data_IF_715423311717
#
_entry.id   IF_715423311717
#
_cell.length_a   1.000
_cell.length_b   1.000
_cell.length_c   1.000
_cell.angle_alpha   90.00
_cell.angle_beta   90.00
_cell.angle_gamma   90.00
#
_symmetry.space_group_name_H-M   'P 1'
#
loop_
_entity.id
_entity.type
_entity.pdbx_description
1 polymer ?
#
# COMPACT_ATOMS: atom_id res chain seq x y z
N UNK A 1 7.05 35.84 -7.36
CA UNK A 1 6.17 36.51 -7.20
C UNK A 1 5.04 35.73 -5.88
N UNK A 2 4.68 34.04 -6.38
CA UNK A 2 4.10 33.56 -5.99
C UNK A 2 4.49 32.97 -4.44
N UNK A 3 5.29 33.06 -3.44
CA UNK A 3 6.05 32.81 -2.59
C UNK A 3 5.60 34.33 -0.95
N UNK A 4 4.69 35.14 -1.97
CA UNK A 4 4.32 35.88 -0.82
C UNK A 4 2.99 35.64 -0.26
N UNK A 5 2.07 34.90 -1.15
CA UNK A 5 0.36 34.07 -0.74
C UNK A 5 0.26 33.44 0.00
N UNK A 6 1.16 32.18 0.52
CA UNK A 6 1.35 31.38 2.01
C UNK A 6 2.89 31.10 2.33
N UNK A 7 2.96 30.84 3.84
CA UNK A 7 3.73 31.07 4.36
C UNK A 7 4.62 29.23 4.36
N UNK A 8 5.16 29.00 4.63
CA UNK A 8 5.78 27.72 4.53
C UNK A 8 4.92 27.04 5.62
N UNK A 9 4.20 27.24 6.99
CA UNK A 9 3.64 26.13 7.55
C UNK A 9 2.27 25.83 6.65
N UNK A 10 1.61 26.96 5.97
CA UNK A 10 0.65 26.46 5.00
C UNK A 10 0.82 25.28 4.34
N UNK A 11 2.03 25.49 3.50
CA UNK A 11 2.28 24.33 2.82
C UNK A 11 2.30 22.87 3.11
N UNK A 12 3.20 22.96 4.62
CA UNK A 12 3.11 21.74 5.26
C UNK A 12 1.89 21.27 5.50
N UNK A 13 0.88 21.95 6.41
CA UNK A 13 -0.43 21.21 6.66
C UNK A 13 -1.06 21.29 5.47
N UNK A 14 -1.10 21.60 3.96
CA UNK A 14 -1.72 21.21 2.45
C UNK A 14 -1.15 20.25 2.50
N UNK A 15 0.39 19.51 2.37
CA UNK A 15 1.09 18.56 2.03
C UNK A 15 0.59 17.71 3.11
N UNK A 16 0.01 17.51 4.44
CA UNK A 16 -0.13 16.57 4.94
C UNK A 16 -1.75 16.11 4.63
N UNK A 17 -1.87 17.05 4.29
CA UNK A 17 -3.88 17.05 4.02
C UNK A 17 -4.04 16.33 2.77
N UNK A 18 -2.83 16.82 1.72
CA UNK A 18 -3.01 15.65 0.38
C UNK A 18 -2.57 14.64 0.69
N UNK A 19 -1.63 13.96 1.33
CA UNK A 19 -1.38 12.66 1.89
C UNK A 19 -2.35 12.33 2.35
N UNK A 20 -3.30 12.80 3.30
CA UNK A 20 -4.61 11.27 4.07
C UNK A 20 -5.51 11.80 3.06
N UNK A 21 -5.88 12.31 1.79
CA UNK A 21 -6.42 12.48 0.97
C UNK A 21 -6.25 11.46 -0.05
N UNK A 22 -4.79 11.40 -0.53
CA UNK A 22 -3.93 10.08 -1.16
C UNK A 22 -4.38 9.06 -0.53
N UNK A 23 -4.31 8.83 0.36
CA UNK A 23 -4.16 7.17 1.26
C UNK A 23 -5.55 6.86 0.95
N UNK A 24 -6.65 7.85 1.66
CA UNK A 24 -8.03 7.29 1.54
C UNK A 24 -8.21 7.00 -0.46
N UNK A 25 -8.02 7.68 -0.91
CA UNK A 25 -7.94 7.82 -2.33
C UNK A 25 -7.73 6.15 -3.06
N UNK A 26 -6.34 6.04 -2.68
CA UNK A 26 -5.43 4.75 -2.43
C UNK A 26 -6.62 3.33 -2.22
N UNK A 27 -7.40 3.27 -1.23
CA UNK A 27 -8.06 2.59 -0.89
C UNK A 27 -9.54 2.65 -1.61
N UNK A 28 -10.14 4.29 -1.79
CA UNK A 28 -11.37 3.94 -2.21
C UNK A 28 -11.65 3.98 -3.49
N UNK A 29 -10.82 4.68 -4.40
CA UNK A 29 -10.83 5.13 -5.99
C UNK A 29 -9.22 5.80 -6.41
N UNK A 30 -9.66 5.23 -7.63
CA UNK A 30 -9.00 5.70 -9.02
C UNK A 30 -8.57 6.95 -8.72
N UNK A 31 -10.16 7.87 -8.79
CA UNK A 31 -10.44 9.31 -9.27
C UNK A 31 -9.88 9.72 -8.27
N UNK A 32 -10.20 9.98 -6.50
CA UNK A 32 -9.25 10.16 -5.90
C UNK A 32 -8.12 10.22 -5.55
N UNK A 33 -7.57 9.29 -5.64
CA UNK A 33 -6.11 8.96 -6.02
C UNK A 33 -5.22 9.62 -6.63
N UNK A 34 -5.88 9.81 -7.63
CA UNK A 34 -5.27 10.67 -9.09
C UNK A 34 -5.39 11.98 -8.61
N UNK A 35 -6.21 12.57 -8.20
CA UNK A 35 -6.77 13.95 -7.57
C UNK A 35 -5.86 14.33 -6.27
N UNK A 36 -5.32 13.63 -5.68
CA UNK A 36 -4.32 13.51 -4.15
C UNK A 36 -3.27 13.66 -5.55
N UNK A 37 -2.56 12.73 -5.83
CA UNK A 37 -1.45 12.74 -6.97
C UNK A 37 -0.86 14.34 -7.28
N UNK A 38 -2.26 14.83 -8.13
CA UNK A 38 -2.41 16.15 -8.67
C UNK A 38 -2.62 17.68 -7.85
N UNK A 39 -3.09 17.67 -6.48
CA UNK A 39 -3.33 18.13 -5.25
C UNK A 39 -1.32 18.72 -4.70
N UNK A 40 -0.78 16.90 -4.63
CA UNK A 40 0.39 17.10 -4.25
C UNK A 40 1.33 17.94 -5.22
N UNK A 41 1.23 17.57 -6.53
CA UNK A 41 2.24 18.19 -7.22
C UNK A 41 2.01 20.00 -7.38
N UNK A 42 0.53 20.18 -7.57
CA UNK A 42 0.03 21.45 -7.50
C UNK A 42 0.67 22.71 -6.20
N UNK A 43 0.53 21.68 -4.81
CA UNK A 43 1.59 22.35 -4.05
C UNK A 43 2.59 22.63 -3.91
N UNK A 44 3.42 20.96 -4.64
CA UNK A 44 5.15 21.98 -4.87
C UNK A 44 5.24 22.68 -6.08
N UNK A 45 4.52 23.05 -6.89
CA UNK A 45 4.89 23.98 -7.66
C UNK A 45 4.31 25.77 -6.89
N UNK A 46 3.40 25.57 -6.39
CA UNK A 46 2.94 27.17 -5.58
C UNK A 46 4.00 27.40 -4.61
N UNK A 47 4.52 26.28 -4.12
CA UNK A 47 5.86 26.79 -2.75
C UNK A 47 7.21 27.06 -3.59
N UNK A 48 7.13 26.25 -5.07
CA UNK A 48 8.32 26.79 -5.62
C UNK A 48 10.12 26.58 -5.16
N UNK A 49 10.16 25.80 -3.88
CA UNK A 49 11.39 25.23 -3.38
C UNK A 49 11.70 24.32 -3.72
N UNK A 50 12.33 24.18 -5.16
CA UNK A 50 12.82 22.90 -6.07
C UNK A 50 14.32 22.78 -5.60
N UNK A 51 15.01 24.11 -5.21
CA UNK A 51 16.59 23.23 -4.85
C UNK A 51 16.21 22.58 -3.58
N UNK A 52 15.94 22.65 -2.48
CA UNK A 52 15.42 22.10 -1.11
C UNK A 52 14.36 20.91 -1.79
N UNK A 53 14.06 20.86 -2.48
CA UNK A 53 13.53 19.31 -2.74
C UNK A 53 14.17 18.61 -3.43
N UNK A 54 14.99 19.07 -4.46
CA UNK A 54 15.72 18.66 -5.24
C UNK A 54 17.09 17.66 -4.07
N UNK A 55 17.65 18.60 -2.97
CA UNK A 55 18.77 18.03 -2.07
C UNK A 55 17.63 17.30 -1.98
N UNK A 56 16.70 17.07 -0.85
CA UNK A 56 16.06 16.09 -0.24
C UNK A 56 15.91 14.93 -0.66
N UNK A 57 15.49 14.74 -2.15
CA UNK A 57 15.18 13.72 -3.04
C UNK A 57 16.70 12.90 -3.00
N UNK A 58 17.65 13.66 -3.55
CA UNK A 58 18.97 13.15 -3.66
C UNK A 58 19.51 12.40 -2.40
N UNK A 59 19.56 13.33 -1.43
CA UNK A 59 20.10 12.33 0.08
C UNK A 59 19.19 11.02 0.14
N UNK A 60 18.11 10.66 -0.36
CA UNK A 60 17.23 9.35 -0.51
C UNK A 60 17.80 8.68 -0.95
N UNK A 61 18.58 7.84 -0.70
CA UNK A 61 18.87 6.95 -1.75
C UNK A 61 17.54 5.28 -2.49
N UNK A 62 16.29 5.44 -1.46
CA UNK A 62 15.47 4.79 -1.79
C UNK A 62 14.11 5.70 -2.57
N UNK A 63 14.12 7.14 -2.42
CA UNK A 63 13.50 8.19 -3.60
C UNK A 63 14.70 7.58 -4.90
N UNK A 64 15.46 7.94 -5.16
CA UNK A 64 16.16 7.83 -6.11
C UNK A 64 15.93 6.08 -6.95
N UNK A 65 16.17 5.50 -6.24
CA UNK A 65 15.78 4.10 -6.87
C UNK A 65 14.41 3.75 -7.07
N UNK A 66 13.36 4.60 -6.84
CA UNK A 66 12.03 4.01 -7.60
C UNK A 66 12.25 5.35 -8.49
N UNK A 67 13.04 6.69 -8.26
CA UNK A 67 12.86 7.33 -9.40
C UNK A 67 13.71 6.51 -10.78
N UNK A 68 14.84 5.98 -10.71
CA UNK A 68 15.37 5.09 -11.23
C UNK A 68 14.47 3.65 -11.67
N UNK A 69 13.52 3.45 -11.24
CA UNK A 69 13.46 2.15 -11.77
C UNK A 69 11.78 3.06 -12.69
N UNK A 70 11.25 3.69 -12.81
CA UNK A 70 10.79 4.47 -13.85
C UNK A 70 11.40 5.40 -14.63
N UNK A 71 12.51 5.40 -14.61
CA UNK A 71 13.59 5.68 -15.47
C UNK A 71 14.03 4.81 -16.75
N UNK A 72 14.16 3.74 -16.31
CA UNK A 72 13.66 2.33 -17.17
C UNK A 72 12.99 1.66 -17.63
N UNK A 73 11.69 2.42 -17.59
CA UNK A 73 10.51 2.43 -17.98
C UNK A 73 10.93 3.21 -19.71
N UNK A 74 11.32 4.70 -18.87
CA UNK A 74 11.12 5.59 -19.89
C UNK A 74 12.33 5.21 -21.18
N UNK A 75 13.16 4.45 -20.59
CA UNK A 75 14.63 3.78 -21.63
C UNK A 75 14.03 2.73 -22.26
N UNK A 76 13.30 1.80 -21.81
CA UNK A 76 12.46 0.58 -22.48
C UNK A 76 11.73 1.13 -23.51
N UNK A 77 10.91 2.38 -23.51
CA UNK A 77 10.39 2.81 -24.81
C UNK A 77 11.36 2.47 -26.15
N UNK A 78 12.37 2.49 -26.08
CA UNK A 78 13.57 2.92 -27.40
C UNK A 78 13.59 2.23 -27.62
N UNK A 79 12.94 0.13 -27.48
CA UNK A 79 12.93 -1.47 -27.64
C UNK A 79 11.77 -1.65 -28.07
N UNK A 80 10.54 -0.65 -27.73
CA UNK A 80 9.45 -0.92 -28.22
C UNK A 80 9.07 -0.99 -29.21
N UNK A 81 8.57 -2.24 -29.82
CA UNK A 81 7.72 -2.41 -31.12
C UNK A 81 6.65 -1.73 -31.33
N UNK A 82 6.00 -1.49 -30.32
CA UNK A 82 4.59 -0.86 -30.10
C UNK A 82 4.73 0.67 -29.57
N UNK A 83 5.01 1.59 -30.00
CA UNK A 83 5.14 2.93 -29.19
C UNK A 83 4.12 3.58 -28.84
N UNK A 84 2.49 3.33 -29.38
CA UNK A 84 1.31 3.36 -28.49
C UNK A 84 1.34 3.38 -26.77
N UNK A 85 1.53 1.39 -27.70
CA UNK A 85 1.39 0.92 -26.41
C UNK A 85 1.93 1.65 -24.99
N UNK A 86 3.77 1.50 -25.66
CA UNK A 86 4.42 1.74 -24.61
C UNK A 86 4.38 3.27 -23.67
N UNK A 87 3.33 4.45 -24.76
CA UNK A 87 3.24 6.00 -23.94
C UNK A 87 2.13 5.56 -23.33
N UNK A 88 1.05 4.53 -23.39
CA UNK A 88 0.35 4.40 -22.47
C UNK A 88 0.43 3.14 -21.46
N UNK A 89 1.51 2.77 -21.40
CA UNK A 89 1.85 2.32 -20.43
C UNK A 89 2.86 3.18 -19.14
N UNK A 90 3.31 4.15 -19.85
CA UNK A 90 3.87 5.08 -18.93
C UNK A 90 3.43 6.07 -18.14
N UNK A 91 2.08 6.28 -18.90
CA UNK A 91 1.23 7.06 -18.90
C UNK A 91 0.64 6.54 -17.71
N UNK A 92 0.40 5.24 -17.24
CA UNK A 92 -0.28 4.36 -16.08
C UNK A 92 0.86 4.41 -14.95
N UNK A 93 1.70 4.70 -15.47
CA UNK A 93 2.92 4.07 -14.37
C UNK A 93 3.08 5.57 -13.47
N UNK A 94 2.84 7.13 -14.12
CA UNK A 94 3.12 8.15 -13.75
C UNK A 94 3.22 8.39 -12.24
N UNK A 95 2.71 7.50 -11.89
CA UNK A 95 2.21 8.19 -10.15
C UNK A 95 3.68 7.19 -9.57
N UNK A 96 4.05 6.21 -10.22
CA UNK A 96 5.89 5.80 -9.71
C UNK A 96 6.59 6.73 -9.93
N UNK A 97 6.38 7.86 -10.59
CA UNK A 97 7.22 9.01 -10.56
C UNK A 97 6.93 9.84 -9.95
N UNK A 98 5.68 10.68 -9.51
CA UNK A 98 4.85 11.51 -9.00
C UNK A 98 4.97 11.19 -7.10
N UNK A 99 4.93 10.08 -6.82
CA UNK A 99 4.85 9.94 -5.32
C UNK A 99 5.77 9.60 -4.48
N UNK A 100 7.26 9.37 -5.10
CA UNK A 100 8.33 9.62 -4.41
C UNK A 100 8.92 11.08 -4.53
N UNK A 101 8.26 12.00 -5.55
CA UNK A 101 8.39 13.04 -5.46
C UNK A 101 7.58 13.56 -4.21
N UNK A 102 6.67 13.52 -4.31
CA UNK A 102 5.96 14.62 -3.40
C UNK A 102 6.43 14.02 -1.63
N UNK A 103 6.03 12.78 -1.68
CA UNK A 103 6.77 11.90 -0.09
C UNK A 103 8.18 12.79 0.54
N UNK A 104 9.12 12.78 -0.81
CA UNK A 104 10.23 12.90 -0.40
C UNK A 104 10.18 15.07 -0.39
N UNK A 105 9.84 15.30 -1.39
CA UNK A 105 9.90 16.61 -1.17
C UNK A 105 9.63 17.34 0.60
N UNK A 106 8.78 16.93 0.68
CA UNK A 106 8.28 17.69 2.24
C UNK A 106 8.63 16.10 3.29
N UNK A 107 9.16 15.85 3.80
CA UNK A 107 9.54 14.67 5.21
C UNK A 107 8.30 15.23 5.93
N UNK A 108 7.65 13.88 6.59
CA UNK A 108 6.59 14.02 7.39
C UNK A 108 7.46 14.22 8.72
N UNK A 109 7.45 15.38 9.36
CA UNK A 109 8.31 15.72 9.93
C UNK A 109 8.24 15.11 11.67
N UNK A 110 6.91 14.31 12.23
CA UNK A 110 6.56 13.48 13.16
C UNK A 110 6.33 12.61 13.45
N UNK A 111 6.86 11.81 14.20
CA UNK A 111 5.76 10.45 14.67
C UNK A 111 4.60 10.31 14.66
N UNK A 112 3.86 11.86 15.35
CA UNK A 112 3.06 11.93 15.55
C UNK A 112 2.41 11.75 14.22
N UNK A 113 2.40 12.91 13.18
CA UNK A 113 1.93 12.78 11.96
C UNK A 113 1.42 11.66 11.29
N UNK A 114 2.57 11.15 11.15
CA UNK A 114 3.03 9.40 10.31
C UNK A 114 1.60 8.96 11.23
N UNK A 115 1.64 8.47 12.57
CA UNK A 115 0.63 7.38 12.48
C UNK A 115 -1.09 8.18 12.87
N UNK A 116 -1.10 9.70 12.31
CA UNK A 116 -2.21 10.30 12.23
C UNK A 116 -2.93 9.64 10.70
N UNK A 117 -1.27 9.40 9.81
CA UNK A 117 -1.91 8.64 8.23
C UNK A 117 -2.63 7.21 8.00
N UNK A 118 -1.23 6.58 9.37
CA UNK A 118 -1.66 5.40 9.67
C UNK A 118 -3.21 4.93 9.96
N UNK A 119 -3.37 5.94 10.91
CA UNK A 119 -5.02 5.08 11.31
C UNK A 119 -5.70 6.17 10.52
N UNK A 120 -5.63 6.87 9.61
CA UNK A 120 -6.50 7.03 8.05
C UNK A 120 -6.59 6.72 7.41
N UNK A 121 -5.81 5.35 7.09
CA UNK A 121 -5.28 4.51 6.34
C UNK A 121 -6.17 3.44 7.21
N UNK A 122 -6.21 2.64 8.15
CA UNK A 122 -6.64 1.70 8.84
C UNK A 122 -8.31 2.44 9.16
N UNK A 123 -8.67 3.25 9.17
CA UNK A 123 -9.72 3.72 9.55
C UNK A 123 -11.22 3.23 7.94
N UNK A 124 -9.95 3.62 6.96
CA UNK A 124 -10.76 3.61 5.65
C UNK A 124 -10.62 2.57 5.39
N UNK A 125 -9.42 1.39 5.32
CA UNK A 125 -9.55 0.17 4.91
C UNK A 125 -11.14 -0.54 6.36
N UNK A 126 -11.10 -0.17 7.19
CA UNK A 126 -12.26 -0.84 7.88
C UNK A 126 -13.48 -0.33 8.02
N UNK A 127 -13.69 1.26 7.18
CA UNK A 127 -15.05 1.39 6.77
C UNK A 127 -15.56 0.97 5.25
N UNK A 128 -14.88 0.48 4.77
CA UNK A 128 -15.01 -0.21 2.77
C UNK A 128 -14.53 -1.36 3.20
N UNK A 129 -14.34 -1.95 4.31
CA UNK A 129 -14.27 -3.36 4.65
C UNK A 129 -16.23 -3.49 4.97
N UNK A 130 -16.17 -3.04 5.97
CA UNK A 130 -17.78 -3.32 6.78
C UNK A 130 -18.17 -2.83 5.49
N UNK A 131 -18.20 -1.67 4.62
CA UNK A 131 -19.42 -1.93 3.35
C UNK A 131 -19.29 -2.97 2.55
N UNK A 132 -18.30 -3.59 1.74
CA UNK A 132 -18.34 -4.33 1.22
C UNK A 132 -18.86 -5.98 1.51
N UNK A 133 -18.84 -6.17 3.22
CA UNK A 133 -19.01 -6.74 3.57
C UNK A 133 -21.10 -6.94 3.83
N UNK A 134 -21.40 -5.76 4.37
CA UNK A 134 -22.74 -5.64 4.38
C UNK A 134 -23.21 -5.75 2.78
N UNK A 135 -22.71 -5.17 1.82
CA UNK A 135 -23.62 -4.98 0.60
C UNK A 135 -23.19 -6.44 0.01
N UNK A 136 -22.24 -7.76 0.16
CA UNK A 136 -21.99 -8.63 -0.54
C UNK A 136 -23.23 -9.40 -0.04
N UNK A 137 -23.31 -9.49 1.46
CA UNK A 137 -24.33 -10.27 1.95
C UNK A 137 -25.68 -9.88 1.64
N UNK A 138 -26.16 -8.48 1.52
CA UNK A 138 -27.58 -7.92 1.83
C UNK A 138 -28.26 -7.86 0.23
N UNK A 139 -26.83 -7.18 -1.06
CA UNK A 139 -26.98 -6.63 -2.11
C UNK A 139 -26.48 -7.28 -3.54
N UNK A 140 -26.21 -8.27 -2.61
CA UNK A 140 -25.34 -9.27 -3.87
C UNK A 140 -26.33 -9.35 -5.70
N UNK A 141 -27.11 -9.72 -5.45
CA UNK A 141 -28.28 -9.89 -5.95
C UNK A 141 -28.62 -8.55 -7.28
N UNK A 142 -29.11 -7.60 -6.40
CA UNK A 142 -29.04 -5.98 -6.98
C UNK A 142 -27.40 -5.36 -7.59
N UNK A 143 -27.01 -5.50 -7.08
CA UNK A 143 -25.49 -5.62 -7.61
C UNK A 143 -24.82 -6.83 -8.54
N UNK A 144 -25.20 -7.46 -8.94
CA UNK A 144 -25.19 -8.57 -9.79
C UNK A 144 -23.78 -9.32 -9.96
N UNK A 145 -23.25 -9.12 -8.09
CA UNK A 145 -22.15 -10.05 -7.63
C UNK A 145 -22.21 -11.31 -7.89
N UNK A 146 -21.54 -11.83 -8.92
CA UNK A 146 -21.59 -13.12 -9.27
C UNK A 146 -20.76 -13.80 -8.38
N UNK A 147 -18.98 -13.38 -8.33
CA UNK A 147 -18.26 -14.39 -7.48
C UNK A 147 -18.13 -13.69 -6.29
N UNK A 148 -17.44 -14.53 -5.07
CA UNK A 148 -17.47 -13.91 -4.09
C UNK A 148 -16.20 -12.56 -3.97
N UNK A 149 -15.03 -13.01 -4.74
CA UNK A 149 -14.61 -12.28 -5.05
C UNK A 149 -14.69 -10.69 -5.43
N UNK A 150 -16.06 -10.49 -6.29
CA UNK A 150 -16.45 -9.19 -6.74
C UNK A 150 -17.25 -8.15 -5.79
N UNK A 151 -16.91 -8.74 -4.62
CA UNK A 151 -17.30 -8.34 -3.06
C UNK A 151 -16.46 -6.78 -3.02
N UNK A 152 -15.32 -7.01 -3.51
CA UNK A 152 -14.33 -5.70 -3.44
C UNK A 152 -15.06 -4.19 -4.43
N UNK A 153 -15.67 -4.01 -3.85
CA UNK A 153 -16.27 -2.81 -4.63
C UNK A 153 -15.63 -1.57 -5.11
N UNK A 154 -14.67 -1.69 -4.12
CA UNK A 154 -13.78 -0.10 -4.37
C UNK A 154 -12.67 -0.12 -4.94
N UNK A 155 -12.30 -1.06 -5.74
CA UNK A 155 -11.49 -1.70 -6.81
C UNK A 155 -10.99 -2.77 -7.15
N UNK A 156 -10.01 -3.10 -7.85
CA UNK A 156 -9.71 -4.61 -7.85
C UNK A 156 -9.46 -5.52 -6.70
N UNK A 157 -9.93 -6.68 -6.58
CA UNK A 157 -9.54 -7.43 -5.17
C UNK A 157 -8.41 -7.71 -5.00
N UNK A 158 -7.82 -7.71 -5.93
CA UNK A 158 -6.37 -8.55 -5.69
C UNK A 158 -5.47 -7.11 -4.88
N UNK A 159 -5.78 -5.65 -5.52
CA UNK A 159 -5.51 -4.90 -5.16
C UNK A 159 -5.81 -4.52 -3.49
N UNK A 160 -6.89 -4.74 -3.26
CA UNK A 160 -7.75 -4.51 -1.78
C UNK A 160 -7.08 -5.55 -0.97
N UNK A 161 -7.38 -6.94 -1.83
CA UNK A 161 -5.99 -7.85 -0.62
C UNK A 161 -5.15 -7.42 -0.28
N UNK A 162 -4.51 -6.91 -1.05
CA UNK A 162 -3.14 -6.35 -0.30
C UNK A 162 -2.91 -5.46 0.37
N UNK A 163 -3.78 -4.28 -0.01
CA UNK A 163 -4.19 -3.28 1.25
C UNK A 163 -4.38 -3.92 2.46
N UNK A 164 -5.07 -5.06 2.75
CA UNK A 164 -5.28 -5.54 3.88
C UNK A 164 -4.65 -5.98 4.24
N UNK A 165 -3.41 -6.88 3.93
CA UNK A 165 -2.33 -7.11 4.20
C UNK A 165 -1.45 -5.93 4.86
N UNK A 166 -1.33 -4.77 4.13
CA UNK A 166 -0.57 -3.78 4.97
C UNK A 166 -1.16 -3.45 5.72
N UNK A 167 -2.73 -3.33 5.51
CA UNK A 167 -3.44 -2.74 7.11
C UNK A 167 -3.64 -3.38 8.52
N UNK A 168 -3.06 -4.90 7.88
CA UNK A 168 -2.86 -5.97 9.04
C UNK A 168 -1.46 -4.93 9.78
N UNK A 169 -0.51 -5.29 8.89
CA UNK A 169 0.72 -5.16 9.75
C UNK A 169 0.93 -3.33 10.15
N UNK A 170 0.24 -2.43 9.47
CA UNK A 170 -0.29 -1.39 10.35
C UNK A 170 -0.69 -1.24 11.89
N UNK A 171 -1.61 -2.33 11.74
CA UNK A 171 -2.32 -2.53 13.15
C UNK A 171 -1.75 -3.40 14.41
N UNK A 172 -0.49 -4.11 14.21
CA UNK A 172 0.15 -5.13 14.72
C UNK A 172 1.55 -3.91 15.08
N UNK A 173 1.61 -2.88 14.04
CA UNK A 173 2.99 -1.86 14.72
C UNK A 173 2.13 -1.30 16.10
N UNK A 174 0.70 -0.60 15.83
CA UNK A 174 0.16 0.05 16.41
C UNK A 174 -0.22 -0.78 17.49
N UNK A 175 -0.24 -1.88 18.16
CA UNK A 175 -0.44 -2.78 19.27
C UNK A 175 0.82 -2.83 19.65
N UNK A 176 1.81 -3.39 19.32
CA UNK A 176 3.34 -3.35 19.51
C UNK A 176 3.44 -1.90 20.47
N UNK A 177 3.30 -1.11 19.51
CA UNK A 177 3.53 0.42 20.50
C UNK A 177 3.06 0.79 21.81
N UNK A 178 1.70 0.06 21.93
CA UNK A 178 1.07 0.42 23.09
C UNK A 178 0.24 1.52 22.87
N UNK A 179 -0.06 1.08 21.60
CA UNK A 179 -1.66 2.73 21.48
C UNK A 179 -2.46 2.34 22.35
N UNK A 180 -3.14 3.85 22.72
CA UNK A 180 -4.61 3.72 23.55
C UNK A 180 -6.18 2.82 23.06
N UNK A 181 -5.52 3.09 21.51
CA UNK A 181 -6.95 2.95 21.05
C UNK A 181 -6.68 1.26 20.51
N UNK A 182 -6.15 0.04 21.85
CA UNK A 182 -6.02 -1.15 21.63
C UNK A 182 -7.15 -1.57 20.34
N UNK A 183 -7.77 -1.77 21.72
CA UNK A 183 -9.22 -2.36 21.12
C UNK A 183 -9.91 -1.94 19.49
N UNK A 184 -9.49 -1.21 19.32
CA UNK A 184 -9.99 -0.81 18.39
C UNK A 184 -9.16 -1.42 16.94
N UNK A 185 -7.53 -1.32 17.25
CA UNK A 185 -7.05 -1.57 16.27
C UNK A 185 -6.86 -3.21 16.08
N UNK A 186 -7.29 -4.33 17.82
CA UNK A 186 -7.67 -5.40 17.52
C UNK A 186 -8.84 -6.02 16.94
N UNK A 187 -9.76 -5.21 17.34
CA UNK A 187 -10.88 -5.06 15.90
C UNK A 187 -10.90 -5.58 14.58
N UNK A 188 -10.11 -4.25 14.41
CA UNK A 188 -9.27 -4.03 13.17
C UNK A 188 -8.63 -5.36 12.62
N UNK A 189 -7.40 -5.78 13.16
CA UNK A 189 -7.12 -7.40 12.62
C UNK A 189 -8.02 -8.35 12.65
N UNK A 190 -8.62 -8.55 13.36
CA UNK A 190 -9.93 -9.59 13.23
C UNK A 190 -10.58 -9.40 12.13
N UNK A 191 -11.09 -8.33 12.10
CA UNK A 191 -12.09 -7.97 10.50
C UNK A 191 -11.26 -8.27 9.29
N UNK A 192 -9.53 -7.79 8.97
CA UNK A 192 -8.89 -7.94 7.88
C UNK A 192 -9.12 -9.05 7.56
N UNK A 193 -8.31 -10.26 8.77
CA UNK A 193 -8.40 -11.47 8.64
C UNK A 193 -9.92 -12.07 8.13
N UNK A 194 -10.76 -12.06 8.67
CA UNK A 194 -11.98 -12.62 8.42
C UNK A 194 -12.61 -12.09 6.84
N UNK A 195 -12.07 -10.78 6.81
CA UNK A 195 -12.40 -10.25 5.29
C UNK A 195 -11.44 -11.17 4.52
N UNK A 196 -9.96 -11.19 4.64
CA UNK A 196 -9.48 -11.19 4.01
C UNK A 196 -9.52 -13.74 2.95
N UNK A 197 -9.90 -14.05 4.42
CA UNK A 197 -10.18 -15.31 3.94
C UNK A 197 -12.06 -15.57 3.87
N UNK A 198 -12.63 -15.01 4.36
CA UNK A 198 -14.08 -14.83 3.68
C UNK A 198 -13.78 -14.62 2.01
N UNK A 199 -13.35 -13.21 1.37
CA UNK A 199 -12.99 -13.13 -0.07
C UNK A 199 -12.25 -14.29 -0.78
N UNK A 200 -11.41 -15.03 -0.39
CA UNK A 200 -10.93 -15.95 -0.71
C UNK A 200 -10.07 -15.67 -2.04
N UNK A 201 -9.31 -14.11 -1.92
CA UNK A 201 -8.69 -13.51 -2.75
C UNK A 201 -7.29 -13.99 -1.96
N UNK A 202 -6.47 -14.78 -3.25
CA UNK A 202 -5.10 -15.27 -2.86
C UNK A 202 -3.74 -14.06 -2.78
N UNK A 203 -4.33 -12.98 -3.24
CA UNK A 203 -3.27 -12.16 -2.83
C UNK A 203 -3.72 -11.35 -1.90
N UNK A 204 -4.43 -11.64 -1.37
CA UNK A 204 -4.76 -11.03 0.27
C UNK A 204 -4.46 -12.35 1.13
N UNK A 205 -4.78 -13.48 1.07
CA UNK A 205 -4.39 -14.96 1.88
C UNK A 205 -2.86 -14.68 1.84
N UNK A 206 -1.56 -14.21 0.25
CA UNK A 206 -0.44 -14.38 0.16
C UNK A 206 -0.10 -12.97 1.04
N UNK A 207 -0.52 -11.63 0.94
CA UNK A 207 0.02 -10.72 1.73
C UNK A 207 -0.13 -10.81 3.38
N UNK A 208 -1.39 -11.33 3.88
CA UNK A 208 -1.40 -11.80 5.16
C UNK A 208 -0.25 -13.11 5.96
N UNK A 209 -0.25 -13.54 5.04
CA UNK A 209 1.34 -14.70 5.55
C UNK A 209 2.51 -13.87 4.99
N UNK A 210 2.36 -13.07 4.59
CA UNK A 210 4.03 -12.86 4.19
C UNK A 210 4.24 -11.44 5.97
N UNK A 211 2.99 -10.36 6.04
CA UNK A 211 2.88 -10.29 7.43
C UNK A 211 3.35 -11.28 8.50
N UNK A 212 2.47 -12.26 8.85
CA UNK A 212 2.57 -13.87 9.67
C UNK A 212 3.91 -14.12 9.85
N UNK A 213 4.32 -14.41 8.90
CA UNK A 213 5.80 -14.70 8.66
C UNK A 213 7.00 -13.91 8.64
N UNK A 214 6.67 -12.42 8.84
CA UNK A 214 7.67 -11.52 9.37
C UNK A 214 7.28 -10.95 10.23
N UNK A 215 6.37 -10.83 10.98
CA UNK A 215 6.56 -10.63 12.18
C UNK A 215 6.67 -11.78 13.27
N UNK A 216 6.71 -13.59 12.90
CA UNK A 216 7.32 -14.53 13.30
C UNK A 216 8.79 -14.26 13.41
N UNK A 217 9.44 -13.89 12.36
CA UNK A 217 10.85 -13.89 12.05
C UNK A 217 11.06 -12.79 12.83
N UNK A 218 10.64 -11.32 13.56
CA UNK A 218 11.01 -10.24 14.07
C UNK A 218 11.07 -10.35 15.62
N UNK A 219 10.07 -11.60 16.05
CA UNK A 219 9.56 -12.29 17.21
C UNK A 219 10.96 -13.25 17.37
N UNK A 220 10.85 -13.61 16.88
CA UNK A 220 12.62 -15.27 17.02
C UNK A 220 13.59 -14.23 16.99
N UNK A 221 14.06 -13.21 16.25
CA UNK A 221 15.14 -12.10 16.01
C UNK A 221 15.04 -11.89 17.75
N UNK A 222 14.22 -11.23 18.12
CA UNK A 222 14.11 -10.27 19.42
C UNK A 222 14.47 -11.39 20.54
N UNK A 223 14.40 -12.64 20.69
CA UNK A 223 14.27 -13.66 21.60
C UNK A 223 15.64 -14.73 21.42
N UNK A 224 16.26 -13.99 20.28
CA UNK A 224 17.40 -14.66 20.33
C UNK A 224 17.04 -15.97 19.88
N UNK A 225 16.10 -16.23 19.59
CA UNK A 225 16.16 -18.02 18.86
C UNK A 225 16.18 -17.91 17.71
N UNK A 226 17.83 -17.88 17.38
CA UNK A 226 18.33 -17.76 16.12
C UNK A 226 17.94 -19.59 15.09
N UNK A 227 18.02 -20.93 16.38
CA UNK A 227 18.03 -22.11 15.86
C UNK A 227 16.57 -22.10 15.61
N UNK A 228 15.41 -22.11 16.29
CA UNK A 228 13.81 -21.87 15.88
C UNK A 228 13.71 -21.03 14.91
N UNK A 229 14.35 -19.91 14.20
CA UNK A 229 14.21 -19.36 12.97
C UNK A 229 14.38 -19.93 11.85
N UNK A 230 15.84 -20.38 11.67
CA UNK A 230 16.11 -21.74 11.28
C UNK A 230 15.52 -22.61 10.21
N UNK A 231 15.31 -23.30 11.58
CA UNK A 231 14.88 -24.58 11.42
C UNK A 231 13.01 -23.95 10.77
N UNK A 232 12.70 -23.09 11.59
CA UNK A 232 11.30 -22.65 10.92
C UNK A 232 11.43 -22.08 9.22
N UNK A 233 12.55 -21.75 9.03
CA UNK A 233 12.80 -21.27 7.97
C UNK A 233 12.58 -22.38 6.38
N UNK A 234 13.72 -23.13 7.15
CA UNK A 234 13.74 -24.79 6.21
C UNK A 234 12.68 -25.49 6.23
N UNK A 235 11.82 -25.37 7.16
CA UNK A 235 10.57 -26.39 6.84
C UNK A 235 9.77 -26.11 6.33
N UNK A 236 9.99 -24.19 5.81
CA UNK A 236 9.03 -23.42 5.46
C UNK A 236 9.12 -23.83 3.63
N UNK A 237 10.84 -23.67 3.68
CA UNK A 237 11.54 -24.07 2.10
C UNK A 237 11.10 -25.37 1.73
N UNK A 238 11.26 -26.65 2.61
CA UNK A 238 11.18 -28.09 2.03
C UNK A 238 9.31 -27.81 1.86
N UNK A 239 9.00 -27.64 2.87
CA UNK A 239 7.28 -27.07 2.47
C UNK A 239 6.85 -26.73 0.81
N UNK A 240 7.47 -25.47 0.56
CA UNK A 240 7.17 -25.13 -0.85
C UNK A 240 7.85 -26.17 -2.11
N UNK A 241 8.92 -26.39 -1.65
CA UNK A 241 9.50 -26.73 -2.51
C UNK A 241 8.38 -28.70 -2.73
N UNK A 242 7.98 -29.06 -2.03
CA UNK A 242 7.06 -30.73 -1.97
C UNK A 242 5.48 -30.09 -2.50
N UNK A 243 5.51 -28.69 -2.23
CA UNK A 243 4.04 -28.25 -2.98
C UNK A 243 4.35 -27.79 -4.29
N UNK A 244 5.27 -27.37 -5.38
CA UNK A 244 5.59 -27.23 -6.36
C UNK A 244 6.45 -28.61 -6.76
N UNK A 245 6.46 -29.16 -6.31
CA UNK A 245 6.80 -30.78 -6.51
C UNK A 245 5.40 -31.39 -7.08
N UNK A 246 4.49 -31.56 -5.96
CA UNK A 246 3.08 -32.02 -6.31
C UNK A 246 2.69 -31.20 -7.49
N UNK A 247 2.60 -29.91 -7.70
CA UNK A 247 1.68 -29.07 -8.58
C UNK A 247 2.12 -29.21 -9.66
N UNK A 248 3.80 -29.92 -9.91
CA UNK A 248 4.75 -29.89 -10.90
C UNK A 248 3.88 -31.30 -11.66
N UNK A 249 3.20 -32.63 -11.00
CA UNK A 249 3.11 -33.69 -11.23
C UNK A 249 1.87 -33.61 -12.41
N UNK A 250 1.94 -34.42 -13.39
CA UNK A 250 0.95 -34.68 -14.83
C UNK A 250 -0.72 -34.88 -13.78
N UNK A 251 -1.39 -34.15 -14.13
CA UNK A 251 -2.60 -34.86 -13.60
C UNK A 251 -3.11 -36.04 -14.60
N UNK A 252 -2.93 -37.75 -14.41
CA UNK A 252 -3.19 -38.36 -15.22
C UNK A 252 -4.62 -38.27 -15.42
N UNK A 253 -5.59 -38.18 -16.11
CA UNK A 253 -6.77 -38.25 -16.44
C UNK A 253 -7.29 -39.91 -16.78
#
# INVERSE_FOLDING_TARGET
>A
MLKRFFGPEIHHRLHFFVLGFFIIGVVCSKFLMSMGLLLGVLNLLLEGNFRSYFQRLKANPLILLLLLFYALHLIGLFWSSNLTYGLDDIRKKTSMLLIPIIVGAHPIPTTLRWNRLVHYFILTLVITALINLIAYQFFADALQLIDIRDMSLFGSHIRYGILMGIGLAFCIEQLYKGSKFRNAYMFSVFLFLVYTFYSQVLSGIISVAIVLAGLMIFVLWQRRQLVVLFTSLFLVLLGSAGLIYYLSQPVEY
#
